data_IF_122291281920
#
_entry.id   IF_122291281920
#
_cell.length_a   1.000
_cell.length_b   1.000
_cell.length_c   1.000
_cell.angle_alpha   90.00
_cell.angle_beta   90.00
_cell.angle_gamma   90.00
#
_symmetry.space_group_name_H-M   'P 1'
#
loop_
_entity.id
_entity.type
_entity.pdbx_description
1 polymer ?
#
# COMPACT_ATOMS: atom_id res chain seq x y z
N UNK A 1 -6.89 -0.64 52.84
CA UNK A 1 -5.88 -0.41 52.09
C UNK A 1 -5.89 -1.69 50.98
N UNK A 2 -5.50 -1.20 49.50
CA UNK A 2 -5.56 -0.30 48.53
C UNK A 2 -5.84 -1.13 47.17
N UNK A 3 -7.24 -0.39 46.67
CA UNK A 3 -7.87 -1.24 45.10
C UNK A 3 -6.31 -0.27 44.38
N UNK A 4 -5.46 -1.67 43.30
CA UNK A 4 -4.74 -1.32 42.74
C UNK A 4 -5.65 -1.76 41.46
N UNK A 5 -6.29 -0.51 40.61
CA UNK A 5 -6.20 -0.24 39.47
C UNK A 5 -5.06 -0.26 38.56
N UNK A 6 -5.27 -1.43 37.71
CA UNK A 6 -4.23 -1.87 36.49
C UNK A 6 -4.84 -1.08 35.73
N UNK A 7 -4.25 0.16 35.14
CA UNK A 7 -4.51 1.00 33.89
C UNK A 7 -3.81 0.26 33.00
N UNK A 8 -4.49 -0.23 32.47
CA UNK A 8 -3.63 -1.41 31.12
C UNK A 8 -3.56 -0.35 29.87
N UNK A 9 -2.61 0.58 29.45
CA UNK A 9 -2.52 1.73 28.45
C UNK A 9 -2.12 0.72 26.91
N UNK A 10 -3.77 -0.16 26.32
CA UNK A 10 -2.93 -0.35 25.27
C UNK A 10 -1.98 0.50 24.31
N UNK A 11 -0.97 0.21 23.65
CA UNK A 11 -0.74 0.71 22.73
C UNK A 11 -0.85 0.16 21.13
N UNK A 12 -1.84 1.38 20.64
CA UNK A 12 -2.11 1.09 19.39
C UNK A 12 -1.21 1.14 18.16
N UNK A 13 -0.37 0.35 17.73
CA UNK A 13 0.23 0.21 16.91
C UNK A 13 -0.41 1.31 15.95
N UNK A 14 0.19 2.41 15.33
CA UNK A 14 -0.42 2.92 14.54
C UNK A 14 0.34 2.26 13.00
N UNK A 15 -0.63 1.98 12.30
CA UNK A 15 -0.26 1.22 10.83
C UNK A 15 -0.10 2.57 9.69
N UNK A 16 1.41 3.13 9.97
CA UNK A 16 1.76 3.76 8.86
C UNK A 16 1.65 3.65 7.38
N UNK A 17 0.70 4.16 6.85
CA UNK A 17 0.41 3.59 5.32
C UNK A 17 1.53 4.56 4.49
N UNK A 18 2.44 3.80 3.68
CA UNK A 18 3.34 4.70 2.67
C UNK A 18 2.81 4.41 1.51
N UNK A 19 2.83 6.13 0.85
CA UNK A 19 2.83 6.15 -0.48
C UNK A 19 3.76 5.11 -1.72
N UNK A 20 3.03 4.48 -2.71
CA UNK A 20 3.64 3.64 -3.54
C UNK A 20 3.17 4.26 -4.97
N UNK A 21 3.69 5.29 -5.97
CA UNK A 21 3.50 5.03 -7.09
C UNK A 21 3.74 3.91 -7.81
N UNK A 22 2.74 3.45 -8.96
CA UNK A 22 2.69 2.80 -10.23
C UNK A 22 2.87 3.38 -11.35
N UNK A 23 3.72 2.38 -12.05
CA UNK A 23 4.49 3.10 -13.37
C UNK A 23 2.91 3.48 -14.24
N UNK A 24 3.55 4.73 -14.84
CA UNK A 24 2.21 5.08 -15.81
C UNK A 24 0.45 5.21 -15.16
N UNK A 25 0.27 4.77 -13.96
CA UNK A 25 -0.72 5.16 -13.20
C UNK A 25 -0.77 6.26 -12.05
N UNK A 26 -1.02 5.93 -10.96
CA UNK A 26 -1.67 6.97 -9.73
C UNK A 26 -0.59 6.25 -8.37
N UNK A 27 -0.43 6.96 -7.47
CA UNK A 27 -0.12 6.88 -5.68
C UNK A 27 -0.79 6.29 -5.48
N UNK A 28 -0.66 4.88 -4.34
CA UNK A 28 -1.31 4.90 -3.67
C UNK A 28 -0.78 4.57 -1.96
N UNK A 29 -1.81 4.53 -1.07
CA UNK A 29 -1.44 4.41 0.38
C UNK A 29 -0.96 2.90 0.76
N UNK A 30 -0.57 2.32 0.95
CA UNK A 30 -0.27 1.09 1.48
C UNK A 30 -0.18 0.37 2.66
N UNK A 31 -0.59 -0.41 3.88
CA UNK A 31 -0.45 -0.56 5.07
C UNK A 31 0.57 -1.34 5.19
N UNK A 32 1.32 -1.80 5.92
CA UNK A 32 2.19 -2.63 6.06
C UNK A 32 3.16 -2.29 5.72
N UNK A 33 4.09 -3.46 5.45
CA UNK A 33 5.40 -3.57 4.80
C UNK A 33 5.58 -3.82 3.63
N UNK A 34 5.73 -2.27 2.72
CA UNK A 34 5.42 -2.47 1.19
C UNK A 34 6.61 -3.29 0.67
N UNK A 35 6.17 -4.05 -0.47
CA UNK A 35 7.14 -4.61 -1.22
C UNK A 35 7.81 -4.04 -1.66
N UNK A 36 9.29 -4.66 -0.96
CA UNK A 36 10.90 -4.03 -1.15
C UNK A 36 11.87 -4.78 -0.37
N UNK A 37 13.25 -4.77 -0.68
CA UNK A 37 14.57 -5.36 -0.27
C UNK A 37 14.55 -6.63 -1.45
N UNK A 38 15.34 -7.35 -1.32
CA UNK A 38 16.27 -8.68 -2.56
C UNK A 38 15.98 -9.79 -2.38
N UNK A 39 15.94 -10.67 -3.00
CA UNK A 39 16.43 -11.96 -2.83
C UNK A 39 14.94 -13.44 -2.46
N UNK A 40 15.30 -13.83 -1.80
CA UNK A 40 13.97 -15.19 -1.54
C UNK A 40 13.15 -14.63 -0.39
N UNK A 41 13.46 -13.44 0.77
CA UNK A 41 12.98 -12.93 2.00
C UNK A 41 13.00 -11.22 1.85
N UNK A 42 12.06 -11.13 1.22
CA UNK A 42 11.99 -9.67 1.07
C UNK A 42 11.69 -8.64 2.09
N UNK A 43 11.95 -7.13 2.64
CA UNK A 43 11.79 -6.73 3.53
C UNK A 43 10.20 -6.61 3.57
N UNK A 44 9.41 -7.11 2.46
CA UNK A 44 7.91 -6.39 2.50
C UNK A 44 7.37 -7.20 1.54
N UNK A 45 6.28 -7.22 1.25
CA UNK A 45 5.46 -7.67 -0.07
C UNK A 45 4.32 -7.52 -0.16
N UNK A 46 3.89 -6.23 0.73
CA UNK A 46 2.02 -5.48 0.10
C UNK A 46 2.54 -4.47 -0.65
N UNK A 47 1.53 -4.43 -1.65
CA UNK A 47 0.90 -3.71 -2.79
C UNK A 47 -0.14 -3.86 -3.16
N UNK A 48 -0.55 -2.59 -3.70
CA UNK A 48 -1.81 -2.05 -4.28
C UNK A 48 -2.81 -3.34 -4.96
N UNK A 49 -3.83 -3.07 -4.21
CA UNK A 49 -4.96 -4.45 -4.60
C UNK A 49 -5.84 -3.86 -5.14
N UNK A 50 -6.44 -4.53 -6.23
CA UNK A 50 -7.87 -4.05 -7.03
C UNK A 50 -9.03 -3.26 -5.80
N UNK A 51 -9.60 -2.16 -6.46
CA UNK A 51 -10.24 -1.14 -5.62
C UNK A 51 -9.45 -0.32 -4.85
N UNK A 52 -8.14 -0.44 -4.70
CA UNK A 52 -7.65 0.66 -3.49
C UNK A 52 -7.47 1.95 -4.19
N UNK A 53 -8.08 2.74 -3.52
CA UNK A 53 -8.22 4.22 -3.35
C UNK A 53 -6.71 4.80 -4.29
N UNK A 54 -5.92 5.56 -4.98
CA UNK A 54 -5.20 6.02 -5.12
C UNK A 54 -5.24 7.78 -4.06
N UNK A 55 -4.21 7.75 -3.83
CA UNK A 55 -4.37 9.37 -2.65
C UNK A 55 -3.52 10.33 -3.44
N UNK A 56 -2.59 10.32 -4.58
CA UNK A 56 -2.18 11.30 -5.09
C UNK A 56 -2.00 11.06 -6.55
N UNK A 57 -1.11 11.73 -7.47
CA UNK A 57 -0.67 11.93 -8.80
C UNK A 57 -2.44 11.18 -10.04
N UNK A 58 -3.24 11.11 -9.72
CA UNK A 58 -4.47 11.01 -10.09
C UNK A 58 -5.01 12.00 -11.10
N UNK A 59 -4.70 11.65 -12.36
CA UNK A 59 -5.28 12.26 -13.57
C UNK A 59 -6.23 11.38 -14.73
N UNK A 60 -7.11 12.24 -15.16
CA UNK A 60 -8.38 11.68 -16.61
C UNK A 60 -7.65 11.10 -17.38
N UNK A 61 -6.77 11.23 -18.04
CA UNK A 61 -6.07 10.67 -18.92
C UNK A 61 -5.76 8.81 -18.36
N UNK A 62 -5.19 8.78 -16.93
CA UNK A 62 -5.16 7.26 -16.45
C UNK A 62 -5.93 6.25 -16.62
N UNK A 63 -5.50 5.09 -17.18
CA UNK A 63 -6.58 3.99 -16.85
C UNK A 63 -7.18 3.34 -16.16
N UNK A 64 -6.60 4.31 -14.38
CA UNK A 64 -7.64 3.86 -13.41
C UNK A 64 -8.73 4.48 -12.91
N UNK A 65 -8.48 5.98 -13.85
CA UNK A 65 -9.42 7.20 -13.41
C UNK A 65 -10.47 6.83 -13.77
N UNK A 66 -11.87 7.18 -12.73
CA UNK A 66 -13.17 6.87 -12.76
C UNK A 66 -13.39 8.43 -12.79
N UNK A 67 -14.57 8.45 -13.73
CA UNK A 67 -14.84 10.24 -14.48
C UNK A 67 -16.36 10.41 -13.16
N UNK A 68 -16.95 9.26 -13.12
CA UNK A 68 -17.96 9.57 -12.08
C UNK A 68 -17.68 9.99 -10.57
N UNK A 69 -16.11 9.72 -10.00
CA UNK A 69 -16.08 9.71 -8.61
C UNK A 69 -14.80 10.64 -8.91
N UNK A 70 -14.58 11.24 -10.00
CA UNK A 70 -13.17 11.84 -10.18
C UNK A 70 -11.95 11.51 -9.53
N UNK A 71 -11.81 10.02 -9.26
CA UNK A 71 -10.88 9.43 -8.33
C UNK A 71 -9.80 8.10 -8.98
N UNK A 72 -8.72 7.64 -8.74
CA UNK A 72 -8.08 6.73 -9.48
C UNK A 72 -8.35 5.44 -8.21
N UNK A 73 -8.83 4.38 -8.90
CA UNK A 73 -9.06 3.25 -8.63
C UNK A 73 -8.07 2.13 -9.57
N UNK A 74 -7.26 1.46 -8.15
CA UNK A 74 -6.67 0.47 -9.10
C UNK A 74 -7.46 -0.84 -9.35
N UNK A 75 -7.21 -0.92 -10.91
CA UNK A 75 -8.03 -1.62 -11.55
C UNK A 75 -8.07 -3.34 -11.49
N UNK A 76 -6.57 -3.70 -10.99
CA UNK A 76 -6.22 -5.06 -10.78
C UNK A 76 -4.92 -5.24 -9.60
N UNK A 77 -4.98 -6.35 -8.69
CA UNK A 77 -3.83 -6.67 -7.72
C UNK A 77 -2.78 -6.10 -8.39
N UNK A 78 -1.71 -5.63 -8.20
CA UNK A 78 0.24 -5.31 -8.33
C UNK A 78 0.24 -6.46 -7.18
N UNK A 79 1.55 -7.33 -8.18
CA UNK A 79 2.07 -8.48 -7.42
C UNK A 79 3.44 -8.34 -7.19
N UNK A 80 4.03 -8.57 -5.96
CA UNK A 80 5.70 -8.03 -5.59
C UNK A 80 6.44 -9.20 -6.57
N UNK A 81 7.07 -8.84 -6.96
CA UNK A 81 7.95 -9.72 -8.01
C UNK A 81 9.61 -9.24 -7.80
N UNK A 82 10.69 -10.67 -7.43
CA UNK A 82 11.79 -10.41 -7.37
C UNK A 82 12.29 -9.48 -9.26
N UNK A 83 13.11 -8.68 -9.20
CA UNK A 83 13.81 -8.12 -10.06
C UNK A 83 15.02 -8.64 -10.39
N UNK A 84 15.33 -9.54 -11.25
CA UNK A 84 16.44 -10.16 -11.79
C UNK A 84 16.66 -11.49 -11.80
N UNK A 85 15.23 -12.01 -11.49
CA UNK A 85 14.79 -13.53 -12.43
C UNK A 85 14.19 -13.85 -13.66
N UNK A 86 14.08 -12.57 -14.51
CA UNK A 86 14.24 -12.54 -15.61
C UNK A 86 15.80 -12.58 -16.45
N UNK A 87 16.49 -14.19 -16.56
CA UNK A 87 17.59 -13.86 -17.63
C UNK A 87 17.05 -12.93 -18.99
N UNK A 88 17.42 -12.04 -19.09
CA UNK A 88 16.93 -11.40 -20.53
C UNK A 88 18.62 -11.58 -21.29
#
# INVERSE_FOLDING_TARGET
>A
MKGASLLVLAMAAVATATPVSVCRDATYSITGPVCSGSGSSPAGSACPTKGTKATAACHPYLPSYDAATKSCIAKEDAKCVQLGLLRV
#
